data_IF_740411313011
#
_entry.id   IF_740411313011
#
_cell.length_a   1.000
_cell.length_b   1.000
_cell.length_c   1.000
_cell.angle_alpha   90.00
_cell.angle_beta   90.00
_cell.angle_gamma   90.00
#
_symmetry.space_group_name_H-M   'P 1'
#
loop_
_entity.id
_entity.type
_entity.pdbx_description
1 polymer ?
#
# COMPACT_ATOMS: atom_id res chain seq x y z
N UNK A 1 -37.94 -6.93 -23.78
CA UNK A 1 -36.99 -6.48 -24.32
C UNK A 1 -35.82 -6.71 -23.99
N UNK A 2 -34.53 -7.08 -24.27
CA UNK A 2 -33.33 -6.61 -24.12
C UNK A 2 -32.68 -6.41 -25.61
N UNK A 3 -32.37 -5.08 -26.13
CA UNK A 3 -31.77 -4.92 -26.96
C UNK A 3 -30.38 -5.77 -27.25
N UNK A 4 -30.38 -6.40 -27.90
CA UNK A 4 -29.29 -7.33 -28.39
C UNK A 4 -28.21 -6.42 -29.68
N UNK A 5 -28.51 -5.45 -29.89
CA UNK A 5 -28.22 -4.93 -31.02
C UNK A 5 -27.16 -4.12 -30.57
N UNK A 6 -26.63 -3.82 -28.67
CA UNK A 6 -26.23 -2.49 -28.54
C UNK A 6 -25.02 -3.57 -27.86
N UNK A 7 -23.83 -3.29 -28.13
CA UNK A 7 -22.49 -3.64 -28.06
C UNK A 7 -22.34 -3.44 -26.16
N UNK A 8 -21.84 -4.61 -25.66
CA UNK A 8 -21.96 -4.57 -24.03
C UNK A 8 -20.68 -3.69 -23.96
N UNK A 9 -21.33 -2.51 -23.20
CA UNK A 9 -20.16 -1.23 -22.89
C UNK A 9 -19.15 -1.88 -21.99
N UNK A 10 -17.76 -2.14 -22.22
CA UNK A 10 -16.80 -2.58 -21.79
C UNK A 10 -16.73 -1.97 -20.43
N UNK A 11 -17.03 -2.27 -19.27
CA UNK A 11 -16.73 -1.47 -17.44
C UNK A 11 -14.98 -1.32 -17.44
N UNK A 12 -13.93 -0.59 -17.30
CA UNK A 12 -12.81 -1.17 -16.97
C UNK A 12 -13.12 -1.35 -15.30
N UNK A 13 -12.05 -2.22 -15.14
CA UNK A 13 -11.82 -2.48 -13.83
C UNK A 13 -10.84 -1.73 -12.97
N UNK A 14 -11.68 -1.27 -12.30
CA UNK A 14 -11.30 0.19 -11.17
C UNK A 14 -10.58 -0.80 -10.22
N UNK A 15 -9.15 -0.49 -9.49
CA UNK A 15 -8.62 -1.03 -8.46
C UNK A 15 -9.48 -0.26 -7.50
N UNK A 16 -9.36 -0.70 -6.03
CA UNK A 16 -9.88 0.00 -4.57
C UNK A 16 -8.19 0.87 -4.44
N UNK A 17 -8.55 2.15 -4.55
CA UNK A 17 -7.48 2.71 -4.06
C UNK A 17 -7.59 3.34 -3.00
N UNK A 18 -6.35 3.80 -2.38
CA UNK A 18 -6.89 4.19 -0.36
C UNK A 18 -6.94 5.68 -0.92
N UNK A 19 -7.94 6.03 -0.58
CA UNK A 19 -8.49 7.37 -0.48
C UNK A 19 -8.31 8.16 0.95
N UNK A 20 -7.97 9.29 1.43
CA UNK A 20 -8.03 10.26 2.85
C UNK A 20 -8.44 11.16 2.14
N UNK A 21 -8.86 12.63 3.59
CA UNK A 21 -9.07 13.53 3.44
C UNK A 21 -7.99 14.30 3.82
N UNK A 22 -8.34 15.35 3.65
CA UNK A 22 -6.80 16.33 4.26
C UNK A 22 -7.01 16.25 5.86
N UNK A 23 -8.37 16.85 6.21
CA UNK A 23 -8.12 16.70 8.07
C UNK A 23 -8.12 15.54 8.38
N UNK A 24 -7.77 14.00 8.25
CA UNK A 24 -7.28 12.82 8.81
C UNK A 24 -6.06 13.03 8.55
N UNK A 25 -5.26 13.18 7.66
CA UNK A 25 -3.88 14.06 7.31
C UNK A 25 -3.44 14.68 8.40
N UNK A 26 -4.33 15.69 8.59
CA UNK A 26 -3.35 16.52 9.63
C UNK A 26 -4.00 15.81 11.12
N UNK A 27 -4.62 15.19 11.44
CA UNK A 27 -4.91 14.60 12.35
C UNK A 27 -4.35 13.16 12.68
N UNK A 28 -3.81 12.46 11.90
CA UNK A 28 -3.26 11.21 12.00
C UNK A 28 -1.35 10.86 11.60
N UNK A 29 -1.30 11.92 10.44
CA UNK A 29 -0.11 11.90 10.55
C UNK A 29 0.92 12.25 11.30
N UNK A 30 1.55 11.35 12.39
CA UNK A 30 2.38 11.48 12.90
C UNK A 30 3.68 9.90 12.61
N UNK A 31 4.98 10.86 12.62
CA UNK A 31 6.06 9.60 12.44
C UNK A 31 5.76 8.60 13.77
N UNK A 32 5.04 8.26 14.44
CA UNK A 32 4.89 7.00 15.32
C UNK A 32 3.84 6.07 14.79
N UNK A 33 2.60 6.67 13.25
CA UNK A 33 2.03 6.05 12.95
C UNK A 33 2.21 5.61 11.72
N UNK A 34 3.27 4.55 11.93
CA UNK A 34 4.00 3.97 10.76
C UNK A 34 2.82 3.51 9.59
N UNK A 35 1.61 2.91 10.18
CA UNK A 35 0.95 2.11 8.95
C UNK A 35 0.22 3.14 8.28
N UNK A 36 0.12 4.28 8.87
CA UNK A 36 -0.99 5.51 8.75
C UNK A 36 0.06 6.04 7.55
N UNK A 37 1.30 5.95 7.78
CA UNK A 37 2.49 6.98 6.64
C UNK A 37 2.71 5.68 5.45
N UNK A 38 2.68 4.58 5.69
CA UNK A 38 2.93 3.57 4.82
C UNK A 38 2.16 3.46 3.38
N UNK A 39 0.97 4.01 3.81
CA UNK A 39 -0.46 4.22 2.56
C UNK A 39 0.35 5.37 1.62
N UNK A 40 1.18 6.55 1.98
CA UNK A 40 1.62 7.58 1.20
C UNK A 40 3.18 7.14 0.69
N UNK A 41 3.61 5.72 0.60
CA UNK A 41 4.91 5.39 -0.52
C UNK A 41 4.81 3.71 -1.19
N UNK A 42 5.54 3.87 -2.19
CA UNK A 42 4.67 3.44 -2.83
C UNK A 42 6.22 1.48 -2.59
N UNK A 43 6.06 0.95 -3.01
CA UNK A 43 6.38 -0.14 -2.78
C UNK A 43 7.73 -0.73 -2.68
N UNK A 44 8.82 0.67 -3.32
CA UNK A 44 10.04 0.92 -3.72
C UNK A 44 10.34 1.59 -2.36
N UNK A 45 9.25 2.12 -1.52
CA UNK A 45 9.94 2.83 -0.31
C UNK A 45 9.89 4.62 -0.96
N UNK A 46 9.05 4.85 -2.15
CA UNK A 46 8.85 6.34 -2.58
C UNK A 46 7.71 7.11 -2.17
N UNK A 47 8.71 8.40 -1.49
CA UNK A 47 7.08 8.69 -1.30
C UNK A 47 5.83 9.43 -2.33
N UNK A 48 4.85 8.96 -2.05
CA UNK A 48 3.88 9.36 -3.52
C UNK A 48 3.30 10.41 -3.92
N UNK A 49 3.29 10.49 -5.17
CA UNK A 49 2.76 12.30 -5.62
C UNK A 49 1.42 12.77 -4.85
N UNK A 50 1.53 14.02 -4.53
CA UNK A 50 0.10 14.64 -3.91
C UNK A 50 -0.74 14.60 -5.01
N UNK A 51 -1.12 14.64 -6.66
CA UNK A 51 -1.76 14.38 -7.42
C UNK A 51 -2.97 13.17 -6.91
N UNK A 52 -1.98 12.15 -6.50
CA UNK A 52 -2.80 10.50 -6.46
C UNK A 52 -3.93 10.62 -5.20
N UNK A 53 -3.69 11.04 -4.01
CA UNK A 53 -4.46 11.53 -2.73
C UNK A 53 -5.48 12.65 -2.87
N UNK A 54 -5.21 13.78 -4.11
CA UNK A 54 -5.86 14.93 -4.03
C UNK A 54 -5.76 15.57 -2.67
N UNK A 55 -4.76 15.47 -1.99
CA UNK A 55 -5.04 16.39 -0.59
C UNK A 55 -4.18 17.92 -1.12
N UNK A 56 -4.04 18.97 0.45
CA UNK A 56 -3.54 19.91 0.49
C UNK A 56 -2.10 20.10 0.02
N UNK A 57 -1.24 21.07 -0.25
CA UNK A 57 0.37 21.04 -0.17
C UNK A 57 0.92 20.90 1.13
N UNK A 58 0.13 21.67 2.22
CA UNK A 58 0.28 21.79 3.64
C UNK A 58 0.54 20.39 4.08
N UNK A 59 -0.33 19.35 3.96
CA UNK A 59 -0.86 18.19 4.05
C UNK A 59 -0.02 17.66 3.65
N UNK A 60 0.60 17.13 2.36
CA UNK A 60 1.76 16.47 1.65
C UNK A 60 2.58 16.76 2.74
N UNK A 61 2.57 18.06 2.56
CA UNK A 61 4.81 18.64 3.40
C UNK A 61 4.92 18.01 4.52
N UNK A 62 3.44 18.00 5.68
CA UNK A 62 3.71 17.10 6.85
C UNK A 62 3.64 15.65 6.62
N UNK A 63 2.92 14.97 6.14
CA UNK A 63 3.05 13.88 5.62
C UNK A 63 4.76 13.43 5.40
N UNK A 64 5.22 13.94 4.05
CA UNK A 64 6.68 13.90 3.94
C UNK A 64 7.46 14.64 5.40
N UNK A 65 7.42 15.45 6.23
CA UNK A 65 8.26 15.27 7.08
C UNK A 65 7.87 13.99 7.76
N UNK A 66 7.17 13.82 8.69
CA UNK A 66 7.05 12.71 9.27
C UNK A 66 7.17 11.06 8.80
N UNK A 67 7.48 10.89 7.50
CA UNK A 67 7.94 9.81 6.97
C UNK A 67 9.29 9.84 7.08
N UNK A 68 9.94 11.31 6.76
CA UNK A 68 11.31 11.54 7.19
C UNK A 68 11.87 11.26 8.58
N UNK A 69 11.29 11.96 8.87
CA UNK A 69 11.38 11.53 10.85
C UNK A 69 11.55 10.28 10.84
N UNK A 70 10.64 9.28 10.98
CA UNK A 70 10.48 8.26 10.54
C UNK A 70 11.04 7.19 10.11
N UNK A 71 11.52 7.34 9.17
CA UNK A 71 12.85 6.88 8.04
C UNK A 71 14.58 7.17 9.59
N UNK A 72 15.02 8.45 9.96
CA UNK A 72 15.77 8.76 10.45
C UNK A 72 15.75 7.83 11.66
N UNK A 73 14.76 7.52 12.51
CA UNK A 73 14.60 6.56 13.49
C UNK A 73 14.52 5.19 13.23
N UNK A 74 14.37 4.83 11.87
CA UNK A 74 14.74 3.83 11.66
C UNK A 74 13.34 2.85 11.45
N UNK A 75 12.17 3.27 12.07
CA UNK A 75 10.19 2.75 11.48
C UNK A 75 10.69 2.72 10.46
N UNK A 76 10.65 3.12 9.07
CA UNK A 76 10.49 2.92 7.54
C UNK A 76 11.85 2.77 7.24
N UNK A 77 11.73 1.56 6.02
CA UNK A 77 13.00 2.46 5.00
C UNK A 77 13.34 3.35 3.94
N UNK A 78 14.13 3.66 3.15
CA UNK A 78 14.66 4.89 2.76
C UNK A 78 14.83 3.89 1.06
N UNK A 79 14.67 2.75 1.24
CA UNK A 79 14.66 2.21 -0.44
C UNK A 79 14.22 0.65 -0.03
N UNK A 80 13.28 -0.15 -0.78
CA UNK A 80 13.04 -1.06 -0.82
C UNK A 80 13.30 -2.14 -2.43
N UNK A 81 14.14 -1.38 -2.95
CA UNK A 81 14.38 -1.98 -4.48
C UNK A 81 15.45 -3.49 -4.35
N UNK A 82 14.74 -4.44 -4.81
CA UNK A 82 15.70 -5.43 -4.88
C UNK A 82 15.30 -6.05 -3.33
N UNK A 83 14.45 -5.93 -2.72
CA UNK A 83 14.00 -6.48 -1.20
C UNK A 83 12.48 -6.70 -1.01
N UNK A 84 12.21 -7.27 -0.46
CA UNK A 84 10.30 -7.14 0.05
C UNK A 84 9.76 -5.95 0.41
N UNK A 85 8.73 -5.91 -0.19
CA UNK A 85 7.88 -4.38 -0.07
C UNK A 85 7.81 -4.69 1.45
N UNK A 86 7.80 -3.06 1.96
CA UNK A 86 7.89 -2.65 3.40
C UNK A 86 6.36 -2.30 3.54
N UNK A 87 6.28 -4.07 4.68
CA UNK A 87 4.73 -3.79 5.56
C UNK A 87 4.61 -4.08 6.70
N UNK A 88 4.18 -3.08 7.13
CA UNK A 88 3.73 -2.11 8.67
C UNK A 88 3.80 -3.44 9.25
N UNK A 89 4.47 -3.61 10.74
CA UNK A 89 4.20 -4.88 11.50
C UNK A 89 4.50 -6.07 11.32
N UNK A 90 5.37 -6.53 10.35
CA UNK A 90 5.97 -7.81 9.73
C UNK A 90 7.35 -7.33 9.68
N UNK A 91 8.05 -8.31 10.29
CA UNK A 91 9.72 -8.37 9.82
C UNK A 91 10.24 -9.55 8.72
N UNK A 92 11.07 -8.68 8.29
CA UNK A 92 11.49 -10.06 7.00
C UNK A 92 11.37 -11.21 6.74
N UNK A 93 11.57 -11.89 7.90
CA UNK A 93 11.75 -13.56 8.32
C UNK A 93 10.82 -13.80 8.63
N UNK A 94 9.51 -13.19 8.98
CA UNK A 94 8.12 -13.12 9.44
C UNK A 94 7.65 -13.64 7.66
N UNK A 95 8.11 -12.50 6.67
CA UNK A 95 7.56 -12.72 5.36
C UNK A 95 8.26 -13.89 4.65
N UNK A 96 9.75 -14.37 4.71
CA UNK A 96 10.12 -15.60 4.09
C UNK A 96 9.53 -16.85 4.72
N UNK A 97 8.98 -16.54 6.08
CA UNK A 97 8.41 -17.81 6.97
C UNK A 97 7.38 -18.25 6.69
N UNK A 98 6.33 -17.21 5.76
CA UNK A 98 4.93 -17.20 5.38
C UNK A 98 4.75 -17.80 4.08
N UNK A 99 6.07 -17.35 3.21
CA UNK A 99 6.05 -17.89 2.29
C UNK A 99 6.63 -19.27 1.90
N UNK A 100 7.45 -19.27 2.72
CA UNK A 100 7.78 -21.15 2.75
C UNK A 100 6.81 -21.81 3.44
N UNK A 101 6.17 -21.64 4.53
CA UNK A 101 4.58 -22.34 4.81
C UNK A 101 3.55 -22.36 4.14
N UNK A 102 3.92 -21.36 2.98
CA UNK A 102 2.15 -21.11 1.89
C UNK A 102 2.89 -22.50 0.95
N UNK A 103 4.13 -22.45 0.61
CA UNK A 103 4.94 -23.58 -0.34
C UNK A 103 5.17 -25.26 0.54
N UNK A 104 5.09 -25.15 1.76
CA UNK A 104 5.21 -26.34 2.41
C UNK A 104 3.91 -26.90 2.68
N UNK A 105 2.82 -26.32 2.78
CA UNK A 105 1.33 -26.66 2.69
C UNK A 105 1.29 -28.14 1.78
N UNK A 106 0.55 -29.07 2.11
CA UNK A 106 0.49 -29.93 1.46
C UNK A 106 -0.34 -29.83 0.25
N UNK A 107 -0.47 -29.27 -1.32
CA UNK A 107 -1.57 -29.24 -2.07
C UNK A 107 -2.37 -30.69 -1.91
N UNK A 108 -3.00 -30.65 -0.89
CA UNK A 108 -4.01 -31.68 -1.03
C UNK A 108 -5.21 -31.19 -1.98
N UNK A 109 -5.09 -31.93 -3.47
CA UNK A 109 -6.30 -32.49 -4.03
C UNK A 109 -7.46 -31.23 -4.69
N UNK A 110 -7.40 -30.36 -5.35
CA UNK A 110 -7.96 -30.13 -6.20
C UNK A 110 -8.07 -30.77 -7.59
N UNK A 111 -8.37 -32.41 -7.47
CA UNK A 111 -8.61 -33.60 -8.23
C UNK A 111 -9.62 -32.71 -9.30
N UNK A 112 -10.19 -32.16 -10.12
CA UNK A 112 -11.51 -32.32 -10.96
C UNK A 112 -11.72 -33.99 -11.40
N UNK A 113 -12.66 -34.09 -10.57
CA UNK A 113 -13.66 -35.53 -11.52
C UNK A 113 -15.47 -34.63 -10.83
#
# INVERSE_FOLDING_TARGET
>A
DLDIRRAGVWKPFHKEEFTTTTEDVLKYADFRNVRFLANFITEAGIIEKRSKFKISAKAQRKIAKEIKISRALGLMPFTTMGQDPFIPGKSRLENEDEEYDFYARPSYGRGFF
#
